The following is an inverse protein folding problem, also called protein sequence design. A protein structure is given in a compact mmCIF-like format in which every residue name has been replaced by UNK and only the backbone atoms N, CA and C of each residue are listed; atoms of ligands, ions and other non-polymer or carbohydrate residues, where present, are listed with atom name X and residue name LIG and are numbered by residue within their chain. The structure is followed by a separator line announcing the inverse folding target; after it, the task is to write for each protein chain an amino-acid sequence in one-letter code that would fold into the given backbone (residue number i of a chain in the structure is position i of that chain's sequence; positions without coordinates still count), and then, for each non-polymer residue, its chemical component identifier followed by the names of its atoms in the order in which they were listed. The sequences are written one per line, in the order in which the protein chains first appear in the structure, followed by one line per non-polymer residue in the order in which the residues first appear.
data_IF_366042585691
#
_entry.id   IF_366042585691
#
_cell.length_a   1.000
_cell.length_b   1.000
_cell.length_c   1.000
_cell.angle_alpha   90.00
_cell.angle_beta   90.00
_cell.angle_gamma   90.00
#
_symmetry.space_group_name_H-M   'P 1'
#
loop_
_entity.id
_entity.type
_entity.pdbx_description
1 polymer ?
#
# COMPACT_ATOMS: atom_id res chain seq x y z
N UNK A 1 4.20 20.36 13.46
CA UNK A 1 4.16 19.15 12.23
C UNK A 1 4.30 18.16 12.02
N UNK A 2 3.80 17.00 12.06
CA UNK A 2 4.92 15.50 12.41
C UNK A 2 5.61 15.61 10.41
N UNK A 3 6.39 15.50 9.97
CA UNK A 3 7.46 15.08 9.20
C UNK A 3 6.70 13.57 8.86
N UNK A 4 6.62 12.94 7.66
CA UNK A 4 6.76 11.65 7.23
C UNK A 4 7.70 11.03 6.87
N UNK A 5 8.60 10.90 7.45
CA UNK A 5 10.20 9.62 6.76
C UNK A 5 10.01 7.93 6.78
N UNK A 6 10.24 7.92 5.69
CA UNK A 6 10.06 6.75 5.94
C UNK A 6 12.17 6.13 5.69
N UNK A 7 12.30 5.07 6.03
CA UNK A 7 13.24 4.49 5.79
C UNK A 7 13.90 3.33 4.91
N UNK A 8 15.02 3.22 4.94
CA UNK A 8 15.41 1.92 3.84
C UNK A 8 14.92 0.45 4.66
N UNK A 9 15.06 0.53 5.50
CA UNK A 9 14.53 -0.53 6.08
C UNK A 9 12.59 -0.63 6.44
N UNK A 10 11.97 0.41 6.37
CA UNK A 10 10.70 0.75 6.06
C UNK A 10 10.33 1.68 5.28
N UNK A 11 10.33 1.04 3.83
CA UNK A 11 9.79 2.12 2.87
C UNK A 11 8.33 2.39 2.39
N UNK A 12 7.15 1.98 3.34
CA UNK A 12 6.05 2.34 3.51
C UNK A 12 5.34 2.71 4.52
N UNK A 13 4.41 3.38 4.92
CA UNK A 13 3.78 4.17 6.00
C UNK A 13 2.27 3.02 6.06
N UNK A 14 2.28 2.53 4.88
CA UNK A 14 0.94 2.46 4.66
C UNK A 14 0.84 0.64 3.33
N UNK A 15 0.10 -0.18 4.31
CA UNK A 15 0.11 -1.43 3.43
C UNK A 15 -1.45 -1.91 3.28
N UNK A 16 -2.16 -1.70 2.34
CA UNK A 16 -3.47 -2.34 2.36
C UNK A 16 -3.54 -4.07 1.72
N UNK A 17 -3.72 -4.58 3.33
CA UNK A 17 -3.97 -5.87 2.49
C UNK A 17 -5.49 -6.50 2.20
N UNK A 18 -5.46 -7.63 1.34
CA UNK A 18 -6.81 -7.03 0.60
C UNK A 18 -7.45 -6.70 0.10
N UNK A 19 -6.40 -5.69 -1.11
CA UNK A 19 -6.96 -4.51 -1.75
C UNK A 19 -7.58 -4.75 -3.00
N UNK A 20 -7.91 -6.63 -3.10
CA UNK A 20 -8.64 -6.97 -4.15
C UNK A 20 -10.11 -7.41 -3.81
N UNK A 21 -10.02 -7.03 -2.68
CA UNK A 21 -11.47 -7.48 -1.83
C UNK A 21 -12.56 -6.63 -2.13
N UNK A 22 -13.68 -6.79 -1.96
CA UNK A 22 -15.01 -6.24 -1.76
C UNK A 22 -14.64 -4.72 -1.25
N UNK A 23 -14.26 -4.67 0.27
CA UNK A 23 -13.96 -3.33 0.99
C UNK A 23 -12.77 -2.81 0.07
N UNK A 24 -11.79 -3.80 0.03
CA UNK A 24 -10.44 -3.37 -0.39
C UNK A 24 -10.02 -2.32 -1.46
N UNK A 25 -10.91 -2.39 -2.30
CA UNK A 25 -10.64 -1.41 -3.17
C UNK A 25 -11.32 0.35 -3.35
N UNK A 26 -11.96 -0.01 -2.23
CA UNK A 26 -12.27 1.47 -1.99
C UNK A 26 -11.23 2.11 -1.06
N UNK A 27 -10.70 1.01 0.12
CA UNK A 27 -9.60 1.39 0.47
C UNK A 27 -8.32 1.99 -0.23
N UNK A 28 -8.02 1.15 -1.06
CA UNK A 28 -7.06 1.69 -2.28
C UNK A 28 -7.63 2.97 -3.10
N UNK A 29 -8.34 3.51 -3.20
CA UNK A 29 -8.87 4.46 -3.64
C UNK A 29 -9.13 5.65 -2.71
N UNK A 30 -9.37 5.64 -1.79
CA UNK A 30 -9.17 6.41 -0.64
C UNK A 30 -8.15 7.02 -0.32
N UNK A 31 -6.96 5.47 -0.35
CA UNK A 31 -5.87 6.21 -0.07
C UNK A 31 -5.27 7.10 -1.08
N UNK A 32 -5.01 6.37 -2.38
CA UNK A 32 -4.76 7.22 -3.75
C UNK A 32 -5.27 8.52 -3.65
N UNK A 33 -6.65 8.72 -2.92
CA UNK A 33 -7.21 10.41 -3.12
C UNK A 33 -6.21 11.08 -1.71
N UNK A 34 -5.67 10.44 -0.70
CA UNK A 34 -5.55 11.27 0.42
C UNK A 34 -3.94 11.31 0.54
N UNK A 35 -3.09 10.35 -0.53
CA UNK A 35 -2.07 10.53 -0.39
C UNK A 35 -1.08 11.40 -0.62
N UNK A 36 -1.71 12.58 -1.10
CA UNK A 36 -1.05 13.99 -1.68
C UNK A 36 -1.38 14.77 -0.51
N UNK A 37 -2.14 14.54 0.26
CA UNK A 37 -3.12 15.48 0.99
C UNK A 37 -2.53 15.94 2.44
N UNK A 38 -1.76 14.78 2.77
CA UNK A 38 -0.82 14.90 4.35
C UNK A 38 0.14 16.02 4.19
N UNK A 39 0.19 16.30 6.25
CA UNK A 39 1.08 17.46 5.85
C UNK A 39 2.64 16.97 6.41
N UNK A 40 3.19 17.04 5.38
CA UNK A 40 4.50 17.02 5.06
C UNK A 40 5.06 16.02 4.21
N UNK A 41 4.63 15.31 3.78
CA UNK A 41 5.10 14.79 1.84
C UNK A 41 4.11 13.95 1.96
N UNK A 42 4.54 13.61 0.43
CA UNK A 42 3.88 12.13 -0.40
C UNK A 42 4.08 10.89 1.02
N UNK A 43 2.77 10.88 1.18
CA UNK A 43 2.29 9.29 1.88
C UNK A 43 3.13 7.99 0.56
N UNK A 44 3.90 7.46 1.02
CA UNK A 44 4.23 6.10 0.86
C UNK A 44 3.54 5.04 0.99
N UNK A 45 2.98 4.68 -0.10
CA UNK A 45 1.67 3.31 0.49
C UNK A 45 2.36 2.21 -0.77
N UNK A 46 1.68 1.14 -0.28
CA UNK A 46 1.48 -0.39 -1.23
C UNK A 46 0.56 -1.25 -0.80
N UNK A 47 -0.07 -1.83 -1.85
CA UNK A 47 -1.54 -3.08 -1.86
C UNK A 47 -0.62 -4.24 -1.61
N UNK A 48 -1.50 -4.68 -1.03
CA UNK A 48 -1.47 -6.35 -1.16
C UNK A 48 -2.48 -7.70 -1.27
N UNK A 49 -1.80 -8.61 -2.02
CA UNK A 49 -3.13 -9.72 -2.42
C UNK A 49 -2.43 -11.10 -3.44
N UNK A 50 -3.27 -11.92 -3.35
CA UNK A 50 -2.70 -13.13 -4.01
C UNK A 50 -2.62 -13.42 -5.16
N UNK A 51 -3.21 -12.41 -5.82
CA UNK A 51 -3.43 -12.61 -7.16
C UNK A 51 -2.97 -10.87 -7.98
N UNK A 52 -1.83 -11.26 -8.32
CA UNK A 52 -1.66 -9.82 -9.24
C UNK A 52 -2.18 -9.21 -10.34
N UNK A 53 -2.83 -9.93 -11.21
CA UNK A 53 -3.39 -9.29 -12.12
C UNK A 53 -4.94 -8.70 -11.68
N UNK A 54 -5.29 -9.40 -10.66
CA UNK A 54 -6.67 -8.46 -10.07
C UNK A 54 -6.02 -7.73 -9.45
N UNK A 55 -4.96 -7.13 -8.73
CA UNK A 55 -4.24 -6.17 -7.96
C UNK A 55 -3.73 -5.10 -9.08
N UNK A 56 -3.67 -5.83 -10.33
CA UNK A 56 -3.34 -4.64 -10.97
C UNK A 56 -4.81 -3.68 -11.56
N UNK A 57 -5.76 -4.66 -11.88
CA UNK A 57 -6.83 -3.51 -12.47
C UNK A 57 -8.11 -3.17 -11.02
N UNK A 58 -7.84 -3.82 -9.41
CA UNK A 58 -7.96 -2.68 -9.06
C UNK A 58 -7.45 -1.24 -8.84
N UNK A 59 -5.85 -1.76 -9.01
CA UNK A 59 -4.78 0.16 -9.15
C UNK A 59 -5.29 0.82 -10.25
N UNK A 60 -5.70 -0.28 -11.82
CA UNK A 60 -6.36 0.93 -12.92
C UNK A 60 -7.54 1.70 -12.40
N UNK A 61 -8.09 0.85 -11.92
CA UNK A 61 -9.64 1.21 -11.10
C UNK A 61 -9.71 2.55 -10.19
N UNK A 62 -8.63 2.55 -9.83
CA UNK A 62 -8.26 3.80 -8.76
C UNK A 62 -7.58 4.82 -9.41
N UNK A 63 -7.03 4.46 -9.92
CA UNK A 63 -6.06 5.45 -10.57
C UNK A 63 -7.03 6.37 -12.29
N UNK A 64 -8.23 6.03 -12.60
CA UNK A 64 -9.22 6.26 -13.29
C UNK A 64 -9.78 7.06 -12.59
N UNK A 65 -10.56 6.45 -11.43
CA UNK A 65 -11.74 6.83 -10.74
C UNK A 65 -11.05 8.10 -9.81
N UNK A 66 -10.23 8.54 -10.23
CA UNK A 66 -9.11 9.65 -9.27
C UNK A 66 -8.61 10.76 -10.75
N UNK A 67 -8.77 10.04 -11.90
CA UNK A 67 -8.52 10.50 -12.86
C UNK A 67 -6.55 11.22 -12.56
N UNK A 68 -5.93 10.04 -12.02
CA UNK A 68 -4.73 10.56 -11.51
C UNK A 68 -3.85 9.71 -11.62
N UNK A 69 -2.30 10.05 -11.57
CA UNK A 69 -1.85 8.76 -11.90
C UNK A 69 -1.19 8.26 -10.42
N UNK A 70 -0.77 7.60 -9.95
CA UNK A 70 -0.58 6.46 -8.54
C UNK A 70 0.53 6.96 -8.21
N UNK A 71 1.62 7.77 -8.75
CA UNK A 71 3.12 7.68 -9.31
C UNK A 71 3.62 7.32 -7.77
N UNK A 72 2.83 7.35 -6.65
CA UNK A 72 3.57 6.63 -5.17
C UNK A 72 3.36 5.72 -4.67
N UNK A 73 2.34 4.90 -5.63
CA UNK A 73 1.53 3.78 -5.22
C UNK A 73 2.71 2.55 -5.55
N UNK A 74 3.69 2.09 -5.01
CA UNK A 74 5.11 1.56 -5.09
C UNK A 74 4.60 -0.32 -4.72
N UNK A 75 4.47 -1.02 -5.76
CA UNK A 75 5.13 -2.80 -5.35
C UNK A 75 3.81 -3.19 -5.03
N UNK A 76 3.67 -4.24 -6.00
CA UNK A 76 3.03 -5.57 -5.90
C UNK A 76 3.56 -6.32 -4.72
N UNK A 77 3.63 -6.53 -3.47
CA UNK A 77 4.31 -7.69 -2.84
C UNK A 77 2.91 -8.50 -2.47
N UNK A 78 3.39 -10.25 -3.33
CA UNK A 78 3.00 -11.26 -2.72
C UNK A 78 3.14 -11.34 -1.47
N UNK A 79 1.55 -11.70 -0.57
CA UNK A 79 1.64 -12.06 0.71
C UNK A 79 2.60 -12.49 1.09
N UNK A 80 2.94 -13.56 1.01
CA UNK A 80 4.60 -13.90 1.21
C UNK A 80 5.85 -13.35 1.40
N UNK A 81 5.97 -12.25 0.31
CA UNK A 81 7.32 -11.37 0.26
C UNK A 81 6.84 -10.63 1.50
N UNK A 82 5.60 -10.30 2.03
CA UNK A 82 5.07 -9.24 2.93
C UNK A 82 5.49 -9.95 4.25
N UNK A 83 5.25 -10.83 4.19
CA UNK A 83 5.50 -11.62 5.78
C UNK A 83 6.71 -11.78 6.12
N UNK A 84 7.02 -12.04 5.14
CA UNK A 84 9.13 -11.98 5.40
C UNK A 84 9.53 -10.39 5.43
N UNK A 85 9.28 -9.95 5.11
CA UNK A 85 9.78 -8.49 5.35
C UNK A 85 9.33 -7.61 6.19
N UNK A 86 7.75 -8.04 7.04
CA UNK A 86 7.64 -8.09 8.59
C UNK A 86 8.28 -8.39 9.50
N UNK A 87 8.27 -10.23 9.09
CA UNK A 87 9.44 -10.76 10.10
C UNK A 87 10.95 -10.73 9.98
N UNK A 88 11.42 -9.96 8.79
CA UNK A 88 12.54 -9.21 9.11
C UNK A 88 12.73 -7.93 9.56
N UNK A 89 11.90 -6.93 9.61
CA UNK A 89 11.72 -5.50 9.83
C UNK A 89 11.62 -5.43 11.03
N UNK A 90 10.62 -6.33 11.37
CA UNK A 90 10.34 -6.36 13.14
C UNK A 90 10.56 -7.95 13.90
N UNK A 91 11.33 -8.22 13.96
CA UNK A 91 10.84 -10.01 14.69
C UNK A 91 9.97 -10.39 16.01
N UNK A 92 9.11 -9.69 16.33
CA UNK A 92 8.14 -9.65 17.48
C UNK A 92 6.93 -9.41 17.02
N UNK A 93 6.33 -9.21 15.55
CA UNK A 93 5.34 -9.05 15.11
C UNK A 93 4.95 -10.43 14.08
N UNK A 94 4.28 -10.95 14.87
CA UNK A 94 3.79 -12.26 13.88
C UNK A 94 2.80 -12.54 13.30
N UNK A 95 2.42 -11.98 11.97
CA UNK A 95 1.05 -11.85 11.36
C UNK A 95 0.48 -12.83 11.05
N UNK A 96 1.28 -14.19 11.43
CA UNK A 96 0.68 -15.65 11.34
C UNK A 96 0.33 -16.04 12.33
N UNK A 97 -0.16 -15.68 13.33
CA UNK A 97 -0.59 -15.97 15.07
C UNK A 97 -1.70 -15.09 15.05
#
# INVERSE_FOLDING_TARGET
MATLTTSSKRPYHIIVFGATGFTGQFVVEEVARTCNEGPGGTLQWAVAGRNRDRLEKTLVQAADALRTCLANCVHFLDVFVIVLYIEMAMPHINILN
#
